data_IF_599391114078
#
_entry.id   IF_599391114078
#
_cell.length_a   1.000
_cell.length_b   1.000
_cell.length_c   1.000
_cell.angle_alpha   90.00
_cell.angle_beta   90.00
_cell.angle_gamma   90.00
#
_symmetry.space_group_name_H-M   'P 1'
#
loop_
_entity.id
_entity.type
_entity.pdbx_description
1 polymer ?
#
# COMPACT_ATOMS: atom_id res chain seq x y z
N UNK A 1 -0.07 1.99 4.69
CA UNK A 1 -0.51 2.11 6.28
C UNK A 1 -1.01 3.67 6.90
N UNK A 2 -1.97 3.69 7.61
CA UNK A 2 -2.19 4.47 8.16
C UNK A 2 -1.35 4.89 9.44
N UNK A 3 -1.32 6.59 9.45
CA UNK A 3 0.11 6.60 10.32
C UNK A 3 0.84 7.36 9.15
N UNK A 4 0.90 6.92 7.96
CA UNK A 4 2.05 7.09 7.12
C UNK A 4 2.10 8.36 6.71
N UNK A 5 0.91 9.47 6.74
CA UNK A 5 0.60 10.87 6.49
C UNK A 5 0.61 11.07 5.48
N UNK A 6 0.09 10.04 4.26
CA UNK A 6 -0.68 10.16 2.99
C UNK A 6 -1.34 11.23 3.25
N UNK A 7 -2.63 11.84 4.21
CA UNK A 7 -3.46 12.96 4.47
C UNK A 7 -2.84 14.18 4.40
N UNK A 8 -1.58 14.18 5.19
CA UNK A 8 -0.89 15.74 5.46
C UNK A 8 -0.04 16.13 3.92
N UNK A 9 0.22 15.17 3.47
CA UNK A 9 0.92 15.01 2.04
C UNK A 9 0.04 15.72 0.77
N UNK A 10 -1.39 15.23 1.32
CA UNK A 10 -2.28 15.47 0.05
C UNK A 10 -2.81 16.53 0.25
N UNK A 11 -3.05 17.43 1.82
CA UNK A 11 -3.79 18.42 2.23
C UNK A 11 -2.79 19.47 1.95
N UNK A 12 -1.70 19.34 2.39
CA UNK A 12 0.12 20.09 2.86
C UNK A 12 0.32 20.59 1.22
N UNK A 13 0.38 19.91 0.60
CA UNK A 13 1.10 19.94 -1.02
C UNK A 13 0.54 19.69 -1.84
N UNK A 14 -0.84 18.98 -2.09
CA UNK A 14 -1.14 18.93 -3.27
C UNK A 14 -2.68 19.97 -3.39
N UNK A 15 -3.16 20.02 -2.25
CA UNK A 15 -3.90 21.04 -2.64
C UNK A 15 -3.41 22.47 -2.60
N UNK A 16 -2.25 22.75 -2.37
CA UNK A 16 -1.82 24.12 -2.41
C UNK A 16 -1.06 23.76 -3.54
N UNK A 17 -1.08 22.60 -4.83
CA UNK A 17 -0.49 22.59 -5.94
C UNK A 17 -1.63 22.72 -6.64
N UNK A 18 -3.06 22.91 -6.05
CA UNK A 18 -4.47 23.22 -7.34
C UNK A 18 -5.01 21.58 -7.29
N UNK A 19 -4.93 20.90 -6.50
CA UNK A 19 -5.60 19.52 -6.84
C UNK A 19 -6.68 19.54 -5.66
N UNK A 20 -7.91 19.17 -6.20
CA UNK A 20 -8.86 19.06 -5.07
C UNK A 20 -8.98 18.03 -4.40
N UNK A 21 -9.04 18.14 -3.01
CA UNK A 21 -8.85 16.97 -2.17
C UNK A 21 -10.43 15.98 -1.79
N UNK A 22 -10.55 14.51 -1.62
CA UNK A 22 -11.19 13.76 -1.73
C UNK A 22 -10.45 12.39 -1.12
N UNK A 23 -11.59 12.01 -0.03
CA UNK A 23 -11.22 10.96 0.79
C UNK A 23 -12.38 10.12 0.71
N UNK A 24 -11.93 9.28 0.40
CA UNK A 24 -12.82 7.53 0.35
C UNK A 24 -13.24 7.29 1.85
N UNK A 25 -12.58 7.61 2.90
CA UNK A 25 -12.81 7.33 4.49
C UNK A 25 -14.04 8.46 4.99
N UNK A 26 -14.29 9.88 4.14
CA UNK A 26 -14.87 10.79 4.60
C UNK A 26 -16.12 10.23 3.92
N UNK A 27 -16.18 9.28 2.74
CA UNK A 27 -17.75 8.99 1.81
C UNK A 27 -17.65 7.81 2.56
N UNK A 28 -17.02 7.05 3.22
CA UNK A 28 -17.31 5.99 3.76
C UNK A 28 -18.17 6.13 5.67
N UNK A 29 -17.62 7.65 5.78
CA UNK A 29 -18.22 8.27 7.06
C UNK A 29 -19.43 8.70 7.19
N UNK A 30 -19.60 9.45 5.91
CA UNK A 30 -21.52 9.61 5.47
C UNK A 30 -22.50 8.59 5.39
N UNK A 31 -22.07 7.27 5.97
CA UNK A 31 -23.05 6.27 5.38
C UNK A 31 -22.75 5.96 6.89
N UNK A 32 -22.55 6.13 7.58
CA UNK A 32 -23.09 6.11 9.04
C UNK A 32 -24.07 7.22 9.34
N UNK A 33 -24.69 6.83 10.05
CA UNK A 33 -26.15 7.76 10.78
C UNK A 33 -25.84 8.14 12.31
N UNK A 34 -24.66 7.45 12.95
CA UNK A 34 -24.83 7.63 14.21
C UNK A 34 -23.88 9.45 14.61
N UNK A 35 -24.88 9.90 15.94
CA UNK A 35 -24.15 11.07 15.94
C UNK A 35 -22.66 11.17 15.99
N UNK A 36 -21.87 10.46 16.91
CA UNK A 36 -20.52 10.19 17.44
C UNK A 36 -19.47 9.77 16.10
N UNK A 37 -18.71 9.66 16.43
CA UNK A 37 -17.06 9.66 15.37
C UNK A 37 -17.07 7.90 15.38
N UNK A 38 -17.08 7.23 14.34
CA UNK A 38 -16.97 5.96 14.14
C UNK A 38 -15.73 5.45 14.66
N UNK A 39 -15.84 4.42 15.46
CA UNK A 39 -14.73 3.59 15.75
C UNK A 39 -13.62 2.85 14.41
N UNK A 40 -12.09 3.37 14.55
CA UNK A 40 -11.62 2.48 13.54
C UNK A 40 -12.02 1.04 13.15
N UNK A 41 -12.31 0.56 13.96
CA UNK A 41 -13.23 -1.35 13.65
C UNK A 41 -14.24 -1.05 13.08
N UNK A 42 -15.39 -0.24 13.72
CA UNK A 42 -16.57 0.42 12.66
C UNK A 42 -16.37 0.64 11.36
N UNK A 43 -15.39 1.42 11.11
CA UNK A 43 -15.07 1.68 9.74
C UNK A 43 -14.41 0.68 9.16
N UNK A 44 -14.01 0.06 9.55
CA UNK A 44 -13.50 -1.71 8.76
C UNK A 44 -14.28 -2.13 8.25
N UNK A 45 -15.21 -2.60 9.61
CA UNK A 45 -16.35 -3.12 9.37
C UNK A 45 -17.51 -3.05 8.12
N UNK A 46 -17.73 -1.58 8.37
CA UNK A 46 -18.76 -1.13 7.26
C UNK A 46 -18.27 -1.23 5.94
N UNK A 47 -16.81 -0.74 5.86
CA UNK A 47 -16.29 -0.71 4.59
C UNK A 47 -15.75 -2.17 3.66
N UNK A 48 -15.78 -3.16 4.62
CA UNK A 48 -15.88 -4.52 4.28
C UNK A 48 -17.56 -4.92 3.67
N UNK A 49 -18.62 -4.63 4.60
CA UNK A 49 -20.04 -4.73 4.20
C UNK A 49 -20.34 -4.37 2.59
N UNK A 50 -19.86 -2.92 2.85
CA UNK A 50 -20.05 -2.45 1.35
C UNK A 50 -19.66 -3.12 0.48
N UNK A 51 -18.02 -3.52 0.49
CA UNK A 51 -17.76 -3.89 -1.08
C UNK A 51 -18.26 -5.16 -1.15
N UNK A 52 -18.69 -6.00 -0.06
CA UNK A 52 -19.49 -7.27 0.15
C UNK A 52 -21.05 -7.18 -0.86
N UNK A 53 -21.64 -6.31 -0.31
CA UNK A 53 -22.52 -6.26 -0.87
C UNK A 53 -23.03 -5.66 -2.33
N UNK A 54 -22.37 -4.69 -2.42
CA UNK A 54 -21.77 -3.22 -4.03
C UNK A 54 -21.01 -4.03 -4.56
N UNK A 55 -19.93 -4.73 -4.43
CA UNK A 55 -18.45 -4.62 -5.02
C UNK A 55 -17.07 -4.30 -4.33
N UNK A 56 -15.88 -4.40 -4.76
CA UNK A 56 -14.76 -4.54 -3.99
C UNK A 56 -14.25 -2.85 -4.24
N UNK A 57 -14.95 -2.19 -5.85
CA UNK A 57 -14.47 -1.02 -6.01
C UNK A 57 -15.93 0.11 -5.54
N UNK A 58 -16.72 -0.23 -4.81
CA UNK A 58 -18.00 0.88 -4.03
C UNK A 58 -17.48 1.92 -4.59
N UNK A 59 -16.53 1.97 -3.01
CA UNK A 59 -15.97 3.43 -2.73
C UNK A 59 -15.67 4.37 -3.58
N UNK A 60 -14.36 3.80 -4.80
CA UNK A 60 -14.14 4.90 -5.88
C UNK A 60 -15.68 4.82 -6.53
N UNK A 61 -16.29 4.10 -6.75
CA UNK A 61 -17.99 4.05 -7.75
C UNK A 61 -18.49 5.79 -7.64
N UNK A 62 -18.82 5.84 -6.13
CA UNK A 62 -18.84 6.67 -5.11
C UNK A 62 -18.01 8.24 -5.22
N UNK A 63 -16.60 8.08 -5.43
CA UNK A 63 -15.78 9.15 -6.11
C UNK A 63 -16.14 9.44 -7.19
N UNK A 64 -16.07 8.48 -8.15
CA UNK A 64 -16.08 8.84 -9.19
C UNK A 64 -17.52 10.30 -9.79
N UNK A 65 -18.26 9.11 -8.79
CA UNK A 65 -19.86 10.05 -9.34
C UNK A 65 -19.59 11.48 -8.59
N UNK A 66 -19.10 11.80 -7.63
CA UNK A 66 -18.31 13.19 -6.98
C UNK A 66 -17.94 14.06 -8.37
N UNK A 67 -16.94 13.15 -8.60
CA UNK A 67 -15.69 13.77 -9.28
C UNK A 67 -16.73 14.11 -10.90
N UNK A 68 -17.45 13.34 -11.27
CA UNK A 68 -18.12 14.05 -12.78
C UNK A 68 -19.33 14.68 -12.49
N UNK A 69 -19.24 15.07 -10.73
CA UNK A 69 -20.58 16.33 -10.62
C UNK A 69 -19.61 17.60 -10.67
N UNK A 70 -18.39 17.56 -10.91
CA UNK A 70 -17.51 18.83 -10.57
C UNK A 70 -16.78 19.72 -11.47
N UNK A 71 -16.94 20.94 -11.55
CA UNK A 71 -16.40 21.38 -12.78
C UNK A 71 -14.42 21.73 -12.50
N UNK A 72 -13.75 20.73 -11.53
CA UNK A 72 -12.30 20.40 -11.44
C UNK A 72 -11.68 19.53 -11.88
N UNK A 73 -10.39 19.33 -12.43
CA UNK A 73 -9.73 18.59 -13.83
C UNK A 73 -9.09 17.45 -12.73
N UNK A 74 -8.77 18.32 -11.72
CA UNK A 74 -7.16 18.02 -10.93
C UNK A 74 -7.74 17.66 -9.34
N UNK A 75 -7.69 16.31 -9.21
CA UNK A 75 -8.24 15.32 -7.81
C UNK A 75 -6.76 14.85 -7.17
N UNK A 76 -6.49 15.04 -5.95
CA UNK A 76 -6.06 13.94 -5.17
C UNK A 76 -6.90 13.01 -4.09
N UNK A 77 -6.91 11.70 -4.14
CA UNK A 77 -8.13 10.55 -3.48
C UNK A 77 -7.13 10.39 -2.90
N UNK A 78 -7.45 10.72 -1.24
CA UNK A 78 -6.63 9.86 -0.24
C UNK A 78 -7.70 8.80 0.13
N UNK A 79 -7.03 7.76 1.36
CA UNK A 79 -7.39 6.67 1.75
C UNK A 79 -7.40 5.62 1.24
N UNK A 80 -7.70 5.28 0.03
CA UNK A 80 -7.62 4.17 -0.98
C UNK A 80 -7.02 2.61 -0.19
N UNK A 81 -7.71 1.49 -0.33
CA UNK A 81 -7.54 0.61 0.43
C UNK A 81 -7.94 -0.52 0.13
N UNK A 82 -8.19 -0.98 -1.04
CA UNK A 82 -8.47 -2.02 -2.24
C UNK A 82 -8.05 -2.22 -3.17
N UNK A 83 -7.45 -2.83 -4.00
CA UNK A 83 -6.91 -2.93 -4.85
C UNK A 83 -7.81 -2.56 -6.48
N UNK A 84 -9.28 -2.63 -6.04
CA UNK A 84 -9.87 -2.85 -7.27
C UNK A 84 -10.40 -1.31 -7.13
N UNK A 85 -10.36 -0.52 -6.08
CA UNK A 85 -10.28 0.98 -6.19
C UNK A 85 -9.30 1.17 -7.03
N UNK A 86 -8.07 1.33 -7.01
CA UNK A 86 -7.09 1.23 -8.19
C UNK A 86 -7.25 1.25 -9.28
N UNK A 87 -7.95 -0.10 -9.99
CA UNK A 87 -8.22 -0.42 -10.99
C UNK A 87 -9.59 0.14 -11.57
N UNK A 88 -10.42 0.61 -10.53
CA UNK A 88 -11.37 1.37 -11.39
C UNK A 88 -11.03 3.05 -11.61
N UNK A 89 -10.32 2.94 -11.18
CA UNK A 89 -9.37 4.76 -11.08
C UNK A 89 -8.67 5.00 -12.45
N UNK A 90 -7.67 3.76 -12.59
CA UNK A 90 -7.04 3.81 -13.41
C UNK A 90 -7.46 3.28 -15.19
N UNK A 91 -8.64 2.91 -14.44
CA UNK A 91 -9.75 2.43 -15.77
C UNK A 91 -10.70 3.49 -16.07
N UNK A 92 -11.00 4.14 -15.22
CA UNK A 92 -11.74 5.56 -15.82
C UNK A 92 -11.02 6.76 -16.08
N UNK A 93 -10.14 7.01 -15.76
CA UNK A 93 -9.14 8.20 -15.69
C UNK A 93 -8.11 8.27 -16.60
N UNK A 94 -7.74 8.52 -17.53
CA UNK A 94 -6.56 8.44 -18.68
C UNK A 94 -4.77 8.74 -17.85
N UNK A 95 -5.47 9.90 -16.94
CA UNK A 95 -4.06 10.06 -16.23
C UNK A 95 -4.32 9.53 -15.31
N UNK A 96 -3.69 8.31 -14.13
CA UNK A 96 -3.59 8.44 -12.82
C UNK A 96 -2.58 8.22 -12.12
N UNK A 97 -2.34 8.51 -11.30
CA UNK A 97 -1.14 7.97 -10.54
C UNK A 97 -0.99 7.51 -9.25
N UNK A 98 -0.54 6.21 -8.55
CA UNK A 98 -1.32 6.33 -6.93
C UNK A 98 0.41 6.73 -5.94
N UNK A 99 0.32 7.46 -5.40
CA UNK A 99 1.09 7.92 -4.24
C UNK A 99 1.17 7.16 -3.01
N UNK A 100 2.20 6.51 -3.03
CA UNK A 100 1.89 5.99 -1.04
C UNK A 100 3.33 6.35 -0.57
N UNK A 101 2.69 6.80 0.51
CA UNK A 101 3.14 7.25 1.68
C UNK A 101 3.83 5.83 2.49
N UNK A 102 4.96 5.96 2.78
CA UNK A 102 5.42 5.04 4.05
C UNK A 102 5.98 5.47 5.14
N UNK A 103 6.20 5.30 5.95
CA UNK A 103 6.81 5.55 7.42
C UNK A 103 6.56 4.01 8.11
N UNK A 104 7.64 3.70 8.88
CA UNK A 104 7.95 2.18 9.50
C UNK A 104 7.17 2.65 11.16
N UNK A 105 6.83 0.90 11.47
CA UNK A 105 5.44 1.21 12.26
C UNK A 105 6.12 2.33 13.87
N UNK A 106 7.28 1.97 14.27
CA UNK A 106 6.88 2.70 15.44
C UNK A 106 6.98 4.70 15.22
N UNK A 107 7.53 4.46 14.24
CA UNK A 107 7.23 6.15 13.76
C UNK A 107 5.65 6.64 13.52
N UNK A 108 4.68 5.41 12.86
CA UNK A 108 3.56 5.81 12.41
C UNK A 108 2.61 5.49 14.04
N UNK A 109 3.43 4.90 14.84
CA UNK A 109 2.82 4.89 16.66
C UNK A 109 2.40 6.25 16.94
N UNK A 110 3.73 6.83 16.87
CA UNK A 110 3.79 7.67 17.53
C UNK A 110 3.23 8.74 17.23
N UNK A 111 3.00 8.79 15.83
CA UNK A 111 1.89 10.02 15.32
C UNK A 111 0.58 9.33 15.59
N UNK A 112 -0.04 8.64 16.20
CA UNK A 112 -1.70 8.20 16.26
C UNK A 112 -1.54 7.65 17.98
N UNK A 113 -0.37 7.41 18.61
CA UNK A 113 -0.99 7.07 19.84
C UNK A 113 -2.06 7.58 20.81
N UNK A 114 -1.93 8.92 20.80
CA UNK A 114 -3.30 9.67 21.45
C UNK A 114 -4.22 9.04 21.06
N UNK A 115 -4.77 8.60 19.28
CA UNK A 115 -5.69 8.11 19.30
C UNK A 115 -6.63 6.95 19.55
N UNK A 116 -5.73 6.35 20.13
CA UNK A 116 -5.42 4.79 20.41
C UNK A 116 -5.32 4.96 22.39
N UNK A 117 -5.40 5.90 22.79
CA UNK A 117 -5.17 5.92 24.93
C UNK A 117 -4.11 5.21 24.91
N UNK A 118 -2.71 5.47 24.12
CA UNK A 118 -1.49 4.63 23.75
C UNK A 118 -1.68 3.15 24.39
N UNK A 119 -2.55 2.43 23.96
CA UNK A 119 -2.70 1.09 23.65
C UNK A 119 -2.32 0.77 22.65
N UNK A 120 -0.83 0.30 22.69
CA UNK A 120 0.05 -0.50 21.66
C UNK A 120 -0.89 -1.87 20.82
N UNK A 121 -1.28 -2.47 21.78
CA UNK A 121 -1.94 -3.46 21.46
C UNK A 121 -3.11 -3.20 20.08
N UNK A 122 -4.04 -2.42 20.90
CA UNK A 122 -5.13 -2.38 19.82
C UNK A 122 -4.65 -1.93 18.37
N UNK A 123 -3.80 -0.87 18.54
CA UNK A 123 -2.91 -0.16 17.45
C UNK A 123 -2.16 -1.78 16.64
N UNK A 124 -1.57 -2.47 17.21
CA UNK A 124 -0.91 -2.99 16.26
C UNK A 124 -1.70 -4.49 15.85
N UNK A 125 -2.93 -4.43 16.29
CA UNK A 125 -4.04 -5.46 16.01
C UNK A 125 -4.86 -5.06 14.29
N UNK A 126 -5.36 -3.34 14.13
CA UNK A 126 -5.52 -2.57 13.70
C UNK A 126 -4.31 -2.56 12.27
N UNK A 127 -3.60 -2.40 12.66
CA UNK A 127 -2.43 -2.34 11.72
C UNK A 127 -2.49 -3.63 10.67
N UNK A 128 -2.57 -4.72 11.44
CA UNK A 128 -2.26 -6.21 11.14
C UNK A 128 -3.70 -6.35 10.01
N UNK A 129 -4.67 -5.66 10.83
CA UNK A 129 -5.88 -5.51 9.44
C UNK A 129 -5.81 -4.58 8.77
N UNK A 130 -5.20 -3.53 8.37
CA UNK A 130 -5.05 -3.24 7.10
C UNK A 130 -4.31 -3.45 6.06
N UNK A 131 -3.58 -3.87 6.92
CA UNK A 131 -2.27 -4.71 6.17
C UNK A 131 -2.46 -5.83 5.20
N UNK A 132 -3.53 -6.94 5.47
CA UNK A 132 -3.81 -7.99 4.88
C UNK A 132 -4.87 -9.10 5.53
N UNK A 133 -6.09 -8.43 5.12
CA UNK A 133 -7.05 -8.82 5.00
C UNK A 133 -7.22 -10.07 3.80
N UNK A 134 -7.52 -11.37 4.30
CA UNK A 134 -7.30 -12.54 3.09
C UNK A 134 -8.85 -12.40 2.15
N UNK A 135 -9.78 -11.66 2.59
CA UNK A 135 -10.71 -11.28 1.83
C UNK A 135 -10.80 -10.65 0.54
N UNK A 136 -10.91 -10.49 -0.63
CA UNK A 136 -10.88 -9.64 -1.73
C UNK A 136 -11.77 -8.61 -1.53
N UNK A 137 -12.60 -8.62 -0.25
CA UNK A 137 -13.71 -7.12 -0.44
C UNK A 137 -13.19 -6.19 1.00
N UNK A 138 -12.04 -7.34 1.74
CA UNK A 138 -11.20 -6.94 2.92
C UNK A 138 -10.19 -5.44 2.25
N UNK A 139 -9.53 -5.37 3.40
CA UNK A 139 -8.35 -4.12 3.37
C UNK A 139 -7.25 -4.75 2.78
N UNK A 140 -6.89 -4.60 1.90
CA UNK A 140 -5.34 -4.83 1.10
C UNK A 140 -4.52 -3.99 1.08
N UNK A 141 -4.13 -2.60 1.81
CA UNK A 141 -3.37 -1.76 1.89
C UNK A 141 -1.50 -2.36 1.30
N UNK A 142 -1.43 -2.99 1.98
CA UNK A 142 0.06 -4.11 1.64
C UNK A 142 -0.13 -4.57 -0.08
N UNK A 143 -1.12 -4.65 -0.61
CA UNK A 143 -1.05 -4.87 -2.47
C UNK A 143 -1.55 -3.06 -3.01
N UNK A 144 -2.45 -2.27 -2.25
CA UNK A 144 -2.06 -1.24 -3.05
C UNK A 144 -1.05 -0.21 -3.23
N UNK A 145 0.07 -0.54 -1.87
CA UNK A 145 1.45 -0.29 -1.91
C UNK A 145 2.29 -1.13 -3.17
N UNK A 146 1.90 -1.98 -3.17
CA UNK A 146 2.53 -3.22 -4.37
C UNK A 146 2.40 -2.06 -5.77
N UNK A 147 1.42 -1.26 -6.21
CA UNK A 147 0.44 -1.03 -7.33
C UNK A 147 1.08 0.17 -7.87
N UNK A 148 2.12 1.50 -6.71
CA UNK A 148 2.05 2.63 -6.28
C UNK A 148 3.15 2.87 -7.43
N UNK A 149 2.50 3.98 -8.20
CA UNK A 149 4.09 4.56 -9.30
C UNK A 149 4.89 5.33 -8.46
N UNK A 150 4.91 6.05 -7.51
CA UNK A 150 5.52 7.03 -6.65
C UNK A 150 5.41 6.48 -5.18
N UNK A 151 6.51 6.13 -4.62
CA UNK A 151 6.82 5.55 -2.95
C UNK A 151 7.55 7.29 -1.94
N UNK A 152 7.04 7.62 -1.33
CA UNK A 152 7.54 8.84 -0.16
C UNK A 152 7.41 8.18 0.46
N UNK A 153 8.97 8.23 1.31
CA UNK A 153 9.38 7.67 2.81
C UNK A 153 9.13 8.59 3.59
N UNK A 154 8.21 8.58 4.92
CA UNK A 154 8.25 9.67 5.76
C UNK A 154 8.59 9.61 6.76
N UNK A 155 9.77 9.10 7.40
CA UNK A 155 10.05 8.69 8.95
C UNK A 155 10.16 9.82 9.81
N UNK A 156 10.04 10.63 9.53
CA UNK A 156 10.47 11.91 10.67
C UNK A 156 8.98 12.05 11.30
N UNK A 157 9.27 12.20 12.58
CA UNK A 157 8.29 12.29 13.94
C UNK A 157 7.33 13.72 13.39
N UNK A 158 7.79 14.79 13.26
CA UNK A 158 7.25 16.01 13.19
C UNK A 158 7.92 16.45 12.30
N UNK A 159 6.98 16.94 11.07
CA UNK A 159 7.28 17.44 10.39
C UNK A 159 6.53 19.37 10.47
N UNK A 160 6.76 19.93 10.40
CA UNK A 160 6.45 21.42 10.81
C UNK A 160 7.22 21.83 9.64
N UNK A 161 6.25 23.43 9.21
CA UNK A 161 6.77 24.35 7.86
C UNK A 161 7.73 25.01 8.98
N UNK A 162 9.11 25.32 7.83
CA UNK A 162 10.05 25.89 8.28
C UNK A 162 11.62 24.74 8.57
N UNK A 163 11.01 23.69 8.51
CA UNK A 163 11.64 22.40 9.43
C UNK A 163 12.48 22.06 7.96
N UNK A 164 13.91 21.47 8.38
CA UNK A 164 15.07 20.89 7.16
C UNK A 164 14.14 19.72 6.80
N UNK A 165 13.15 18.81 7.48
CA UNK A 165 12.48 17.55 7.36
C UNK A 165 11.42 18.33 6.37
N UNK A 166 11.06 19.24 6.49
CA UNK A 166 9.77 19.59 5.82
C UNK A 166 9.82 19.88 4.40
N UNK A 167 10.95 21.22 4.62
CA UNK A 167 11.78 20.90 3.21
C UNK A 167 12.41 19.71 2.47
N UNK A 168 12.85 18.93 2.43
CA UNK A 168 13.28 17.88 2.21
C UNK A 168 11.91 16.91 1.77
N UNK A 169 10.69 17.07 2.73
CA UNK A 169 9.66 16.11 2.11
C UNK A 169 8.92 16.80 0.75
N UNK A 170 8.86 18.37 1.18
CA UNK A 170 8.21 19.39 0.14
C UNK A 170 8.67 19.02 -1.23
N UNK A 171 10.24 19.13 -1.21
CA UNK A 171 10.99 19.45 -2.35
C UNK A 171 11.03 18.11 -3.00
N UNK A 172 10.51 16.54 -2.76
CA UNK A 172 10.54 15.43 -2.94
C UNK A 172 8.87 15.43 -3.19
N UNK A 173 8.15 15.89 -2.93
CA UNK A 173 6.41 16.00 -3.32
C UNK A 173 6.48 16.60 -4.41
N UNK A 174 6.82 18.20 -4.54
CA UNK A 174 7.19 18.93 -5.72
C UNK A 174 7.45 18.20 -7.00
N UNK A 175 8.77 17.83 -6.33
CA UNK A 175 9.19 16.92 -7.74
C UNK A 175 8.51 16.02 -8.62
N UNK A 176 7.74 15.41 -7.82
CA UNK A 176 6.69 14.36 -8.30
C UNK A 176 5.58 14.80 -8.66
N UNK A 177 5.08 15.95 -8.63
CA UNK A 177 3.88 17.09 -9.08
C UNK A 177 4.25 17.27 -10.26
N UNK A 178 5.60 18.22 -10.56
CA UNK A 178 6.00 18.78 -11.61
C UNK A 178 6.54 17.56 -12.80
N UNK A 179 6.76 16.37 -11.93
CA UNK A 179 6.87 15.09 -13.51
C UNK A 179 5.12 14.78 -13.94
N UNK A 180 4.44 14.42 -12.89
CA UNK A 180 3.07 14.32 -13.25
C UNK A 180 2.35 15.49 -14.01
N UNK A 181 2.73 16.52 -13.88
CA UNK A 181 2.02 17.59 -14.40
C UNK A 181 2.66 17.79 -16.00
N UNK A 182 3.99 17.44 -15.89
CA UNK A 182 4.75 17.65 -17.07
C UNK A 182 6.05 18.95 -17.25
N UNK A 183 5.51 19.63 -16.09
CA UNK A 183 5.97 21.21 -15.69
C UNK A 183 7.78 20.77 -15.73
N UNK A 184 8.05 19.83 -15.56
CA UNK A 184 9.10 19.79 -15.86
C UNK A 184 9.90 18.17 -15.90
N UNK A 185 10.97 17.81 -16.73
CA UNK A 185 11.30 16.74 -16.87
C UNK A 185 12.99 16.63 -15.72
N UNK A 186 12.89 15.10 -14.74
CA UNK A 186 14.19 14.93 -13.50
C UNK A 186 14.25 13.73 -14.46
N UNK A 187 16.22 13.82 -14.50
CA UNK A 187 16.75 12.70 -14.70
C UNK A 187 16.40 11.73 -13.08
N UNK A 188 16.19 10.37 -13.26
CA UNK A 188 15.81 9.40 -11.90
C UNK A 188 17.45 9.83 -10.95
N UNK A 189 17.05 9.79 -9.65
CA UNK A 189 18.11 9.79 -9.25
C UNK A 189 19.26 8.68 -9.09
N UNK A 190 20.05 8.58 -8.45
CA UNK A 190 21.21 7.09 -8.40
C UNK A 190 19.97 5.99 -7.31
N UNK A 191 19.60 6.65 -6.54
CA UNK A 191 18.76 5.52 -5.60
C UNK A 191 17.58 4.65 -6.64
N UNK A 192 16.84 5.78 -7.16
CA UNK A 192 15.58 5.02 -8.34
C UNK A 192 16.61 4.22 -9.50
N UNK A 193 17.32 4.84 -9.98
CA UNK A 193 18.38 4.06 -10.59
C UNK A 193 18.59 2.66 -10.31
N UNK A 194 18.96 2.53 -9.63
CA UNK A 194 20.04 1.30 -8.19
C UNK A 194 18.39 0.50 -8.27
N UNK A 195 17.23 1.06 -7.35
CA UNK A 195 16.39 0.29 -7.42
C UNK A 195 15.60 -0.21 -8.75
N UNK A 196 15.46 0.68 -9.17
CA UNK A 196 15.00 0.01 -10.72
C UNK A 196 15.89 -1.27 -11.50
N UNK A 197 17.06 -0.91 -11.19
CA UNK A 197 18.13 -2.67 -11.68
C UNK A 197 17.78 -3.45 -10.60
N UNK A 198 17.51 -3.31 -9.82
CA UNK A 198 17.33 -4.41 -8.47
C UNK A 198 15.81 -5.12 -9.02
N UNK A 199 14.76 -3.86 -9.15
CA UNK A 199 13.55 -4.63 -9.43
C UNK A 199 13.66 -5.69 -10.95
N UNK A 200 14.23 -4.84 -11.81
CA UNK A 200 14.73 -5.91 -12.68
C UNK A 200 15.36 -7.12 -12.75
N UNK A 201 16.49 -7.06 -11.88
CA UNK A 201 16.94 -8.12 -11.52
C UNK A 201 15.78 -9.57 -10.94
N UNK A 202 15.01 -8.83 -10.18
CA UNK A 202 13.81 -9.83 -9.61
C UNK A 202 12.71 -10.27 -10.56
N UNK A 203 12.84 -9.67 -11.83
CA UNK A 203 12.04 -10.27 -12.57
C UNK A 203 12.45 -12.00 -13.25
N UNK A 204 13.89 -11.87 -12.90
CA UNK A 204 14.33 -13.32 -13.59
C UNK A 204 14.01 -14.06 -12.56
N UNK A 205 13.38 -14.05 -11.23
CA UNK A 205 13.09 -14.83 -10.60
C UNK A 205 11.61 -16.06 -10.76
N UNK A 206 12.01 -17.36 -10.94
CA UNK A 206 11.25 -18.29 -10.94
C UNK A 206 10.34 -18.45 -9.58
N UNK A 207 10.61 -17.38 -8.86
CA UNK A 207 9.28 -18.07 -7.62
C UNK A 207 7.84 -17.31 -7.80
N UNK A 208 6.83 -17.59 -8.10
CA UNK A 208 5.65 -17.57 -8.02
C UNK A 208 4.62 -16.84 -6.69
N UNK A 209 5.81 -16.54 -5.69
CA UNK A 209 5.36 -15.79 -4.19
C UNK A 209 5.44 -14.62 -4.21
N UNK A 210 7.16 -14.67 -4.09
CA UNK A 210 7.64 -13.06 -4.04
C UNK A 210 8.78 -13.20 -4.91
N UNK A 211 9.35 -12.26 -5.85
CA UNK A 211 10.60 -12.02 -6.87
C UNK A 211 11.12 -10.78 -5.81
N UNK A 212 12.15 -11.16 -5.46
CA UNK A 212 13.10 -10.60 -4.72
C UNK A 212 14.20 -10.17 -6.13
N UNK A 213 14.51 -9.12 -6.12
CA UNK A 213 16.04 -8.88 -6.67
C UNK A 213 16.89 -7.82 -5.50
N UNK A 214 18.19 -8.00 -5.74
CA UNK A 214 19.36 -6.98 -5.10
C UNK A 214 20.32 -6.81 -5.63
N UNK A 215 20.75 -5.77 -4.98
CA UNK A 215 22.11 -5.07 -5.70
C UNK A 215 23.41 -5.10 -5.06
N UNK A 216 24.44 -5.29 -4.71
CA UNK A 216 25.54 -5.09 -4.04
C UNK A 216 26.21 -4.26 -4.81
N UNK A 217 26.33 -2.46 -4.06
CA UNK A 217 26.74 -1.73 -4.71
C UNK A 217 28.29 -0.89 -3.43
N UNK A 218 29.16 -0.11 -4.56
CA UNK A 218 30.11 0.70 -3.38
C UNK A 218 29.83 1.72 -3.36
N UNK A 219 30.74 2.75 -2.03
CA UNK A 219 30.72 3.25 -1.98
C UNK A 219 30.41 4.81 -2.81
N UNK A 220 30.89 4.73 -4.07
CA UNK A 220 30.39 5.51 -4.62
C UNK A 220 29.45 5.39 -5.75
N UNK A 221 28.75 4.30 -5.61
CA UNK A 221 27.13 3.92 -6.21
C UNK A 221 27.41 3.15 -7.11
N UNK A 222 28.59 2.64 -7.51
CA UNK A 222 29.21 1.52 -8.70
C UNK A 222 28.65 0.16 -8.40
N UNK A 223 27.49 -0.08 -9.18
CA UNK A 223 27.04 -1.79 -9.12
C UNK A 223 28.26 -2.69 -8.91
N UNK A 224 28.41 -3.73 -7.55
CA UNK A 224 29.84 -4.49 -7.88
C UNK A 224 28.70 -6.01 -7.73
N UNK A 225 27.74 -6.25 -7.96
CA UNK A 225 27.24 -7.63 -7.86
C UNK A 225 25.24 -7.07 -7.72
N UNK A 226 24.98 -8.33 -8.19
CA UNK A 226 23.57 -8.24 -8.45
C UNK A 226 22.70 -9.43 -8.47
N UNK A 227 22.10 -10.11 -8.09
CA UNK A 227 21.03 -11.00 -7.58
C UNK A 227 20.00 -11.10 -7.64
N UNK A 228 19.13 -12.43 -7.49
CA UNK A 228 17.63 -12.41 -7.07
C UNK A 228 17.16 -13.77 -6.79
N UNK A 229 16.48 -14.08 -6.03
CA UNK A 229 15.76 -15.66 -5.58
C UNK A 229 15.43 -16.41 -6.50
N UNK A 230 16.08 -17.60 -6.59
CA UNK A 230 15.89 -18.82 -7.14
C UNK A 230 16.38 -19.93 -6.16
N UNK A 231 15.64 -21.08 -7.03
CA UNK A 231 16.09 -22.65 -6.56
C UNK A 231 17.06 -22.95 -6.83
N UNK A 232 18.06 -23.77 -6.17
CA UNK A 232 19.50 -24.12 -6.68
C UNK A 232 19.70 -24.44 -8.05
N UNK A 233 20.40 -24.44 -8.81
CA UNK A 233 20.77 -24.21 -10.67
C UNK A 233 20.32 -26.26 -10.97
N UNK A 234 20.55 -26.62 -9.63
CA UNK A 234 20.66 -28.18 -9.93
C UNK A 234 18.83 -28.67 -9.74
N UNK A 235 18.07 -27.87 -9.23
CA UNK A 235 16.51 -27.82 -9.09
C UNK A 235 15.46 -27.14 -10.58
N UNK A 236 14.59 -28.21 -10.39
CA UNK A 236 13.22 -27.63 -10.85
C UNK A 236 12.88 -25.95 -10.12
N UNK A 237 12.07 -25.24 -11.17
CA UNK A 237 11.18 -24.18 -10.48
C UNK A 237 9.89 -24.60 -9.53
N UNK A 238 9.52 -24.01 -8.53
CA UNK A 238 8.64 -25.00 -6.94
C UNK A 238 7.20 -25.12 -8.10
N UNK A 239 7.05 -24.21 -9.00
CA UNK A 239 5.82 -24.69 -9.30
C UNK A 239 5.37 -25.95 -10.88
N UNK A 240 7.06 -25.75 -11.29
CA UNK A 240 6.96 -26.81 -12.31
C UNK A 240 7.19 -28.78 -11.29
N UNK A 241 7.45 -28.77 -10.41
CA UNK A 241 7.61 -29.50 -9.36
C UNK A 241 6.44 -30.09 -8.04
N UNK A 242 5.84 -28.75 -7.94
CA UNK A 242 4.85 -29.05 -7.20
C UNK A 242 3.83 -28.44 -7.67
N UNK A 243 3.11 -28.10 -8.59
CA UNK A 243 2.12 -27.29 -8.90
C UNK A 243 1.89 -25.61 -8.13
N UNK A 244 2.70 -25.77 -7.05
CA UNK A 244 2.60 -24.32 -6.54
C UNK A 244 4.28 -23.96 -5.95
N UNK A 245 4.12 -22.91 -4.85
CA UNK A 245 5.21 -22.44 -3.82
C UNK A 245 5.43 -23.73 -3.29
N UNK A 246 6.73 -24.04 -3.16
CA UNK A 246 7.25 -25.25 -1.79
C UNK A 246 6.99 -25.05 -0.63
N UNK A 247 6.48 -23.79 -0.15
CA UNK A 247 6.49 -23.07 1.29
C UNK A 247 4.61 -23.62 1.48
N UNK A 248 4.09 -22.99 0.25
CA UNK A 248 2.72 -23.52 0.50
C UNK A 248 2.15 -24.95 0.31
N UNK A 249 2.72 -25.72 -0.51
CA UNK A 249 3.04 -27.30 -0.53
C UNK A 249 2.55 -28.06 0.82
N UNK A 250 4.07 -27.63 1.18
CA UNK A 250 4.68 -27.97 2.78
C UNK A 250 3.22 -28.06 4.03
N UNK A 251 2.79 -26.31 3.73
CA UNK A 251 2.00 -26.05 4.93
C UNK A 251 0.66 -26.87 4.15
N UNK A 252 0.32 -26.96 3.48
CA UNK A 252 -1.25 -27.64 3.17
C UNK A 252 -0.81 -29.60 3.68
N UNK A 253 0.45 -29.77 3.09
CA UNK A 253 0.51 -31.23 3.63
C UNK A 253 0.76 -31.20 5.06
N UNK A 254 1.35 -30.68 5.58
CA UNK A 254 1.06 -30.55 7.15
C UNK A 254 0.02 -30.40 7.91
N UNK A 255 -1.14 -29.28 7.46
CA UNK A 255 -2.46 -29.02 7.45
C UNK A 255 -3.74 -30.44 7.43
N UNK A 256 -3.11 -30.79 6.07
CA UNK A 256 -3.61 -32.73 5.62
C UNK A 256 -3.27 -33.59 6.99
N UNK A 257 -2.34 -33.74 7.19
CA UNK A 257 -1.19 -34.65 8.14
C UNK A 257 -2.43 -34.45 9.45
N UNK A 258 -1.94 -32.94 10.18
CA UNK A 258 -2.65 -32.68 11.72
C UNK A 258 -3.97 -32.93 11.27
N UNK A 259 -4.82 -32.86 10.32
CA UNK A 259 -6.38 -33.00 10.31
C UNK A 259 -6.43 -34.82 10.62
N UNK A 260 -5.91 -35.47 9.55
CA UNK A 260 -6.10 -36.60 9.55
C UNK A 260 -5.75 -37.52 11.01
N UNK A 261 -4.65 -36.48 11.71
CA UNK A 261 -4.35 -37.20 13.71
C UNK A 261 -5.40 -36.98 14.03
N UNK A 262 -5.96 -35.79 13.98
CA UNK A 262 -7.18 -35.54 14.89
C UNK A 262 -8.74 -36.00 14.95
N UNK A 263 -9.03 -36.44 13.51
CA UNK A 263 -9.97 -37.49 13.27
C UNK A 263 -9.94 -38.88 13.42
N UNK A 264 -8.54 -39.49 13.82
CA UNK A 264 -8.08 -40.61 14.35
C UNK A 264 -8.32 -40.55 15.52
N UNK A 265 -7.76 -39.78 16.69
CA UNK A 265 -8.24 -39.54 17.66
C UNK A 265 -9.66 -39.31 18.57
N UNK A 266 -10.89 -38.66 17.40
CA UNK A 266 -11.81 -38.63 17.74
C UNK A 266 -12.74 -40.00 17.27
N UNK A 267 -11.73 -41.03 16.44
CA UNK A 267 -13.20 -42.08 15.97
C UNK A 267 -12.30 -42.90 17.03
N UNK A 268 -11.43 -43.09 18.32
CA UNK A 268 -11.55 -43.79 19.44
C UNK A 268 -11.73 -43.27 20.78
#
# INVERSE_FOLDING_TARGET
PFGSGCTYIAKTFLESAGYRYLSLSDILKSEFHDTDPPSRTAMQDLGNQLREQDGADILAKKACEIIDHAENDKWVIDSIRNTHEIELFKKRFGTFYVIAAWADQETRWKRVESKYERNRVSFDADDSRDSRENAETGQQVSLCYQMADIIIINNKNIISPGTDEYTKLETVVRRYINIIEGIESFSPTEQETLMSMAYANSMRSSCSQRKVGALIIDDYGNVFSSGYNEVPSSERPCKNTYGKCYRKYLRDKFSDELTSIIHDDEAR
#
